data_IF_271908810933
#
_entry.id   IF_271908810933
#
_cell.length_a   1.000
_cell.length_b   1.000
_cell.length_c   1.000
_cell.angle_alpha   90.00
_cell.angle_beta   90.00
_cell.angle_gamma   90.00
#
_symmetry.space_group_name_H-M   'P 1'
#
loop_
_entity.id
_entity.type
_entity.pdbx_description
1 polymer ?
#
# COMPACT_ATOMS: atom_id res chain seq x y z
N UNK A 1 19.83 24.23 11.07
CA UNK A 1 19.12 23.36 11.88
C UNK A 1 17.64 24.01 11.53
N UNK A 2 16.72 22.67 11.62
CA UNK A 2 15.35 23.24 11.13
C UNK A 2 14.23 22.55 12.21
N UNK A 3 13.46 23.09 12.34
CA UNK A 3 12.41 22.51 13.42
C UNK A 3 11.23 21.86 12.14
N UNK A 4 10.73 20.33 12.44
CA UNK A 4 9.92 19.24 11.88
C UNK A 4 8.21 20.10 12.33
N UNK A 5 8.09 20.68 11.28
CA UNK A 5 6.24 20.96 11.85
C UNK A 5 5.22 19.90 12.02
N UNK A 6 5.65 18.72 12.30
CA UNK A 6 4.81 18.27 12.78
C UNK A 6 4.79 17.28 14.05
N UNK A 7 6.52 17.10 14.38
CA UNK A 7 6.90 16.63 15.39
C UNK A 7 7.78 17.73 16.32
N UNK A 8 7.83 18.55 16.07
CA UNK A 8 8.89 20.07 16.53
C UNK A 8 10.10 19.50 16.60
N UNK A 9 10.57 18.27 16.67
CA UNK A 9 11.81 17.77 16.76
C UNK A 9 13.01 18.83 15.72
N UNK A 10 14.12 18.97 15.94
CA UNK A 10 15.14 19.48 15.21
C UNK A 10 15.85 18.39 14.07
N UNK A 11 16.05 18.71 13.05
CA UNK A 11 16.83 18.12 12.19
C UNK A 11 17.72 18.73 10.84
N UNK A 12 19.06 18.07 10.80
CA UNK A 12 19.94 18.75 9.75
C UNK A 12 19.27 18.44 8.18
N UNK A 13 19.58 19.28 7.77
CA UNK A 13 19.52 19.44 5.90
C UNK A 13 21.22 18.95 5.41
N UNK A 14 22.02 17.86 4.84
CA UNK A 14 23.41 17.97 4.99
C UNK A 14 23.22 18.88 3.42
N UNK A 15 24.90 19.65 3.54
CA UNK A 15 24.82 20.82 2.36
C UNK A 15 24.91 20.23 1.13
N UNK A 16 25.15 18.25 0.92
CA UNK A 16 25.07 17.84 -0.06
C UNK A 16 23.82 17.71 -0.52
N UNK A 17 22.32 17.16 0.70
CA UNK A 17 21.51 17.06 -0.01
C UNK A 17 20.50 18.44 -0.67
N UNK A 18 21.43 19.43 -0.14
CA UNK A 18 20.88 20.73 -0.16
C UNK A 18 21.10 21.51 -1.36
N UNK A 19 22.45 21.32 -1.72
CA UNK A 19 22.76 20.92 -3.57
C UNK A 19 22.15 20.53 -4.23
N UNK A 20 21.43 19.11 -3.99
CA UNK A 20 20.77 18.15 -4.45
C UNK A 20 19.37 18.93 -4.92
N UNK A 21 18.73 19.84 -3.52
CA UNK A 21 17.53 20.03 -4.01
C UNK A 21 17.53 21.38 -4.75
N UNK A 22 18.33 22.25 -5.14
CA UNK A 22 18.76 23.04 -5.51
C UNK A 22 18.46 22.54 -7.26
N UNK A 23 19.30 21.62 -7.16
CA UNK A 23 19.27 20.89 -8.75
C UNK A 23 18.57 20.65 -9.07
N UNK A 24 17.63 20.40 -8.50
CA UNK A 24 15.77 19.65 -8.44
C UNK A 24 15.21 20.36 -8.65
N UNK A 25 15.59 21.77 -8.19
CA UNK A 25 14.22 22.34 -8.39
C UNK A 25 13.55 22.91 -6.99
N UNK A 26 13.42 21.84 -6.33
CA UNK A 26 12.79 21.21 -5.25
C UNK A 26 13.39 22.54 -3.71
N UNK A 27 11.66 22.70 -2.75
CA UNK A 27 12.26 23.35 -1.64
C UNK A 27 12.79 22.36 -0.76
N UNK A 28 13.15 22.66 0.19
CA UNK A 28 14.22 22.62 1.45
C UNK A 28 12.54 21.48 1.92
N UNK A 29 12.83 20.26 2.80
CA UNK A 29 11.63 19.80 3.66
C UNK A 29 11.23 20.08 5.06
N UNK A 30 9.93 20.54 5.20
CA UNK A 30 9.72 20.26 6.44
C UNK A 30 9.36 19.75 7.48
N UNK A 31 9.48 18.75 6.90
CA UNK A 31 9.38 17.48 7.85
C UNK A 31 10.93 16.46 8.08
N UNK A 32 11.02 16.53 9.01
CA UNK A 32 12.28 15.58 9.63
C UNK A 32 12.23 13.57 8.55
N UNK A 33 13.13 13.45 8.33
CA UNK A 33 13.48 12.28 7.90
C UNK A 33 12.15 10.99 8.32
N UNK A 34 12.17 11.50 10.12
CA UNK A 34 10.91 9.97 10.38
C UNK A 34 9.77 10.39 9.94
N UNK A 35 9.40 11.46 9.73
CA UNK A 35 7.86 12.58 9.19
C UNK A 35 7.43 11.71 8.52
N UNK A 36 8.67 12.45 7.02
CA UNK A 36 8.37 12.08 5.84
C UNK A 36 8.47 10.28 5.28
N UNK A 37 9.34 9.37 6.35
CA UNK A 37 8.36 7.96 6.53
C UNK A 37 7.41 7.31 6.84
N UNK A 38 6.52 8.22 7.82
CA UNK A 38 5.74 8.05 8.46
C UNK A 38 4.73 8.50 7.06
N UNK A 39 4.65 9.24 6.74
CA UNK A 39 3.89 9.63 5.86
C UNK A 39 3.81 8.61 4.48
N UNK A 40 5.40 8.36 3.67
CA UNK A 40 5.19 6.90 2.76
C UNK A 40 4.83 5.68 3.49
N UNK A 41 4.96 5.59 4.30
CA UNK A 41 4.19 4.14 5.47
C UNK A 41 2.84 4.61 5.21
N UNK A 42 2.35 5.64 5.44
CA UNK A 42 0.79 6.00 5.39
C UNK A 42 -0.42 5.04 4.61
N UNK A 43 0.12 4.86 3.30
CA UNK A 43 -0.47 3.58 2.46
C UNK A 43 -0.18 2.33 2.42
N UNK A 44 0.11 2.10 2.99
CA UNK A 44 1.72 0.89 2.47
C UNK A 44 1.26 -0.18 3.78
N UNK A 45 0.72 -1.08 3.55
CA UNK A 45 0.62 -2.46 4.71
C UNK A 45 1.52 -3.74 4.68
N UNK A 46 3.02 -3.81 4.30
CA UNK A 46 3.68 -4.75 4.24
C UNK A 46 3.30 -6.32 5.15
N UNK A 47 3.05 -5.82 6.41
CA UNK A 47 3.15 -6.69 7.64
C UNK A 47 2.01 -7.16 8.53
N UNK A 48 0.99 -6.12 8.59
CA UNK A 48 0.04 -6.97 9.28
C UNK A 48 -1.41 -7.28 8.50
N UNK A 49 -1.83 -8.64 8.42
CA UNK A 49 -2.73 -9.13 7.83
C UNK A 49 -4.05 -9.35 8.74
N UNK A 50 -5.26 -8.99 7.90
CA UNK A 50 -6.23 -9.31 8.94
C UNK A 50 -7.16 -10.68 8.24
N UNK A 51 -8.24 -11.51 9.31
CA UNK A 51 -8.97 -11.92 8.57
C UNK A 51 -10.47 -10.94 8.48
N UNK A 52 -10.82 -10.55 7.72
CA UNK A 52 -12.05 -10.18 7.23
C UNK A 52 -12.82 -10.89 6.43
N UNK A 53 -14.41 -10.18 5.82
CA UNK A 53 -14.82 -10.33 4.44
C UNK A 53 -14.97 -9.75 4.23
N UNK A 54 -15.41 -9.91 2.33
CA UNK A 54 -15.29 -9.36 1.29
C UNK A 54 -16.64 -8.78 1.02
N UNK A 55 -16.82 -6.92 0.94
CA UNK A 55 -17.99 -6.19 0.66
C UNK A 55 -18.95 -6.66 -0.28
N UNK A 56 -18.43 -7.16 -1.46
CA UNK A 56 -19.27 -7.83 -2.36
C UNK A 56 -20.02 -9.17 -2.22
N UNK A 57 -19.24 -10.07 -2.14
CA UNK A 57 -19.74 -11.57 -1.59
C UNK A 57 -19.76 -12.20 -0.41
N UNK A 58 -19.20 -11.11 0.96
CA UNK A 58 -19.44 -11.76 2.03
C UNK A 58 -18.25 -12.75 2.19
N UNK A 59 -17.94 -13.27 1.49
CA UNK A 59 -16.65 -14.35 1.57
C UNK A 59 -15.54 -13.76 2.59
N UNK A 60 -14.91 -14.91 3.00
CA UNK A 60 -13.91 -14.76 4.06
C UNK A 60 -12.82 -14.68 3.43
N UNK A 61 -12.08 -13.32 3.41
CA UNK A 61 -10.78 -12.86 2.83
C UNK A 61 -9.36 -12.44 4.00
N UNK A 62 -7.99 -12.70 3.37
CA UNK A 62 -7.30 -12.48 3.81
C UNK A 62 -7.24 -10.63 3.45
N UNK A 63 -7.14 -9.75 4.12
CA UNK A 63 -6.78 -8.27 4.36
C UNK A 63 -5.52 -7.59 4.41
N UNK A 64 -5.55 -6.53 4.06
CA UNK A 64 -4.42 -4.94 4.56
C UNK A 64 -4.90 -4.47 5.05
N UNK A 65 -6.54 -4.82 5.51
CA UNK A 65 -7.63 -3.54 6.22
C UNK A 65 -7.73 -4.34 7.75
N UNK A 66 -8.21 -3.59 8.70
CA UNK A 66 -8.59 -4.04 9.91
C UNK A 66 -10.11 -4.43 9.51
N UNK A 67 -11.05 -5.63 10.18
CA UNK A 67 -11.92 -5.94 9.99
C UNK A 67 -13.01 -4.67 10.01
N UNK A 68 -12.70 -3.63 10.46
CA UNK A 68 -14.03 -2.41 11.19
C UNK A 68 -13.28 -1.21 10.22
N UNK A 69 -12.70 -1.21 9.04
CA UNK A 69 -12.61 -0.57 8.36
C UNK A 69 -13.73 0.11 7.60
N UNK A 70 -13.48 1.51 7.13
CA UNK A 70 -14.41 2.13 6.62
C UNK A 70 -14.60 2.16 5.03
N UNK A 71 -13.74 1.22 4.56
CA UNK A 71 -13.61 0.94 2.89
C UNK A 71 -14.42 -0.27 2.48
N UNK A 72 -15.09 -0.46 1.21
CA UNK A 72 -15.38 -1.50 1.00
C UNK A 72 -13.91 -2.38 0.25
N UNK A 73 -13.74 -3.74 0.77
CA UNK A 73 -13.10 -4.68 0.81
C UNK A 73 -13.13 -5.44 -0.61
N UNK A 74 -12.66 -5.85 -1.48
CA UNK A 74 -12.97 -6.77 -2.50
C UNK A 74 -12.26 -7.72 -2.67
N UNK A 75 -12.25 -9.11 -2.89
CA UNK A 75 -11.39 -10.24 -3.24
C UNK A 75 -10.28 -10.02 -4.09
N UNK A 76 -8.56 -10.41 -4.17
CA UNK A 76 -8.27 -10.30 -6.04
C UNK A 76 -9.36 -10.31 -7.16
N UNK A 77 -9.81 -11.45 -6.98
CA UNK A 77 -10.66 -11.64 -7.97
C UNK A 77 -11.78 -11.53 -8.32
N UNK A 78 -12.63 -10.28 -7.48
CA UNK A 78 -13.65 -9.56 -7.30
C UNK A 78 -13.27 -8.16 -7.92
N UNK A 79 -11.96 -7.72 -7.45
CA UNK A 79 -11.35 -6.36 -7.98
C UNK A 79 -10.74 -6.05 -9.43
N UNK A 80 -10.77 -7.66 -9.79
CA UNK A 80 -10.43 -7.49 -11.26
C UNK A 80 -11.40 -7.77 -12.15
N UNK A 81 -12.35 -8.44 -11.65
CA UNK A 81 -13.81 -8.93 -12.54
C UNK A 81 -13.99 -7.65 -13.45
N UNK A 82 -14.85 -7.61 -14.22
CA UNK A 82 -15.24 -6.45 -15.04
C UNK A 82 -17.03 -6.56 -14.97
N UNK A 83 -17.31 -7.62 -13.63
CA UNK A 83 -18.44 -6.83 -13.18
C UNK A 83 -18.74 -5.83 -12.13
N UNK A 84 -17.66 -4.71 -12.24
CA UNK A 84 -18.04 -3.46 -11.68
C UNK A 84 -17.34 -2.44 -12.60
N UNK A 85 -17.64 -1.54 -12.30
CA UNK A 85 -16.89 -0.26 -13.07
C UNK A 85 -16.12 1.12 -12.46
N UNK A 86 -14.99 1.26 -12.12
CA UNK A 86 -14.15 2.51 -11.15
C UNK A 86 -15.20 3.76 -11.78
N UNK A 87 -15.63 3.69 -12.88
CA UNK A 87 -16.24 5.52 -13.18
C UNK A 87 -17.63 5.10 -12.53
N UNK A 88 -18.24 4.05 -12.61
CA UNK A 88 -19.58 4.36 -11.56
C UNK A 88 -19.46 5.00 -10.42
N UNK A 89 -18.55 5.31 -10.02
CA UNK A 89 -17.81 6.17 -8.66
C UNK A 89 -18.15 7.25 -8.64
N UNK A 90 -17.52 7.96 -9.93
CA UNK A 90 -17.54 9.09 -10.76
C UNK A 90 -18.27 10.44 -9.95
N UNK A 91 -18.20 11.47 -9.78
CA UNK A 91 -18.91 12.63 -9.08
C UNK A 91 -18.24 13.69 -9.31
N UNK A 92 -19.54 15.16 -9.77
CA UNK A 92 -19.19 16.14 -9.89
C UNK A 92 -18.80 16.48 -8.46
N UNK A 93 -17.43 17.70 -8.46
CA UNK A 93 -17.23 18.69 -7.57
C UNK A 93 -18.05 19.61 -6.95
N UNK A 94 -18.85 19.55 -5.55
CA UNK A 94 -19.11 20.76 -5.38
C UNK A 94 -18.13 21.67 -4.28
N UNK A 95 -18.08 22.82 -5.32
CA UNK A 95 -17.30 24.13 -4.69
C UNK A 95 -17.91 24.71 -3.36
N UNK A 96 -18.73 24.51 -3.00
CA UNK A 96 -19.24 25.19 -1.87
C UNK A 96 -18.98 24.37 -0.60
N UNK A 97 -17.94 23.09 -0.65
CA UNK A 97 -17.71 22.11 0.42
C UNK A 97 -16.31 21.93 0.06
N UNK A 98 -15.17 21.48 1.65
CA UNK A 98 -14.48 20.81 1.84
C UNK A 98 -13.98 19.47 0.81
N UNK A 99 -13.07 20.14 0.38
CA UNK A 99 -12.09 19.04 -0.68
C UNK A 99 -11.77 17.72 -0.27
N UNK A 100 -11.01 17.65 1.20
CA UNK A 100 -11.31 16.18 1.86
C UNK A 100 -12.03 15.56 2.07
N UNK A 101 -13.16 16.58 2.63
CA UNK A 101 -14.57 15.08 3.31
C UNK A 101 -14.94 14.71 1.64
N UNK A 102 -15.20 15.70 0.86
CA UNK A 102 -16.01 15.12 -0.54
C UNK A 102 -14.72 13.35 -0.66
N UNK A 103 -13.53 13.80 -0.86
CA UNK A 103 -12.54 12.82 -1.30
C UNK A 103 -12.66 11.94 -0.23
N UNK A 104 -12.98 11.81 0.90
CA UNK A 104 -12.99 10.92 1.74
C UNK A 104 -14.59 10.07 1.72
N UNK A 105 -15.59 10.75 1.32
CA UNK A 105 -16.20 9.93 1.02
C UNK A 105 -16.43 9.02 -0.31
N UNK A 106 -15.67 9.83 -1.46
CA UNK A 106 -15.51 8.94 -2.38
C UNK A 106 -14.32 7.88 -2.37
N UNK A 107 -13.56 7.76 -1.32
CA UNK A 107 -12.70 6.92 -0.91
C UNK A 107 -13.23 5.69 -0.20
N UNK A 108 -14.26 6.35 0.87
CA UNK A 108 -15.06 5.36 1.36
C UNK A 108 -16.31 4.32 0.14
N UNK A 109 -16.35 4.57 -0.75
CA UNK A 109 -17.37 4.28 -1.43
C UNK A 109 -16.85 3.68 -2.64
N UNK A 110 -15.60 3.77 -3.04
CA UNK A 110 -14.83 3.04 -4.15
C UNK A 110 -14.27 1.93 -3.39
N UNK A 111 -14.91 0.48 -3.96
CA UNK A 111 -13.81 -0.62 -3.39
C UNK A 111 -12.21 -1.00 -3.68
N UNK A 112 -11.77 -1.24 -2.66
CA UNK A 112 -10.57 -1.20 -2.62
C UNK A 112 -9.79 -2.92 -2.53
N UNK A 113 -8.51 -2.99 -3.31
CA UNK A 113 -8.20 -4.43 -3.50
C UNK A 113 -8.08 -4.94 -1.75
N UNK A 114 -8.14 -6.20 -1.13
CA UNK A 114 -8.01 -6.74 0.06
C UNK A 114 -6.15 -6.62 0.15
N UNK A 115 -5.87 -7.59 -0.88
CA UNK A 115 -4.31 -7.87 -1.01
C UNK A 115 -4.01 -8.04 -2.71
N UNK A 116 -2.58 -7.04 -2.90
CA UNK A 116 -2.20 -6.98 -3.95
C UNK A 116 -1.44 -8.40 -4.59
N UNK A 117 -2.20 -9.25 -5.15
CA UNK A 117 -1.91 -10.36 -5.43
C UNK A 117 -2.39 -10.70 -7.25
N UNK A 118 -1.13 -11.22 -8.16
CA UNK A 118 -1.72 -10.70 -9.37
C UNK A 118 -1.16 -12.10 -9.71
N UNK A 119 -1.94 -13.48 -10.10
CA UNK A 119 -1.39 -14.65 -10.88
C UNK A 119 -0.95 -15.26 -9.84
N UNK A 120 -0.90 -14.99 -8.83
CA UNK A 120 -0.27 -16.47 -7.64
C UNK A 120 -1.01 -17.74 -7.43
N UNK A 121 -0.43 -18.45 -7.52
CA UNK A 121 -1.06 -19.92 -6.58
C UNK A 121 -0.63 -20.22 -5.87
N UNK A 122 -1.88 -20.76 -5.06
CA UNK A 122 -1.23 -21.26 -3.14
C UNK A 122 -0.60 -20.47 -2.48
N UNK A 123 -0.59 -19.47 -2.47
CA UNK A 123 -0.11 -18.10 -2.01
C UNK A 123 -0.85 -16.76 -1.39
N UNK A 124 -1.92 -16.94 -0.81
CA UNK A 124 -2.89 -16.02 -0.42
C UNK A 124 -2.41 -15.14 1.05
N UNK A 125 -1.38 -15.24 1.43
CA UNK A 125 -0.65 -14.15 2.09
C UNK A 125 0.67 -13.73 1.79
N UNK A 126 0.36 -13.45 0.70
CA UNK A 126 1.72 -12.52 -0.22
C UNK A 126 2.14 -11.32 -0.91
N UNK A 127 1.53 -10.64 -0.28
CA UNK A 127 1.25 -9.02 -0.12
C UNK A 127 1.89 -8.07 -1.31
N UNK A 128 1.57 -7.80 -2.31
CA UNK A 128 2.41 -6.99 -3.24
C UNK A 128 3.19 -8.11 -4.40
N UNK A 129 2.34 -9.04 -4.40
CA UNK A 129 3.12 -10.40 -4.63
C UNK A 129 2.38 -10.38 -6.73
N UNK A 130 3.48 -10.73 -7.78
CA UNK A 130 3.00 -11.40 -8.64
C UNK A 130 3.87 -12.62 -8.93
N UNK A 131 2.65 -13.88 -10.10
CA UNK A 131 3.34 -14.98 -10.79
C UNK A 131 3.94 -15.81 -9.41
N UNK A 132 3.78 -15.69 -8.39
CA UNK A 132 4.17 -16.44 -7.23
C UNK A 132 3.31 -17.62 -7.08
N UNK A 133 4.14 -18.97 -7.02
CA UNK A 133 3.43 -20.27 -6.35
C UNK A 133 4.02 -20.74 -5.37
N UNK A 134 3.15 -21.30 -4.28
CA UNK A 134 3.22 -22.02 -3.36
C UNK A 134 3.93 -21.10 -2.03
N UNK A 135 3.90 -19.92 -2.29
CA UNK A 135 4.98 -19.00 -1.26
C UNK A 135 3.68 -18.86 -0.12
N UNK A 136 4.27 -17.89 0.92
CA UNK A 136 4.08 -17.89 2.21
C UNK A 136 4.58 -16.82 2.68
N UNK A 137 3.96 -15.61 3.66
CA UNK A 137 4.81 -14.34 3.82
C UNK A 137 5.82 -14.11 2.81
N UNK A 138 5.62 -13.77 1.52
CA UNK A 138 6.55 -13.38 0.73
C UNK A 138 5.98 -11.90 0.26
N UNK A 139 6.79 -10.69 0.16
CA UNK A 139 6.19 -9.39 0.03
C UNK A 139 7.03 -8.79 -0.89
N UNK A 140 6.29 -8.30 -1.79
CA UNK A 140 6.55 -7.36 -2.82
C UNK A 140 7.52 -8.30 -3.53
N UNK A 141 7.04 -9.90 -3.43
CA UNK A 141 7.59 -11.08 -4.66
C UNK A 141 7.43 -11.16 -5.84
N UNK A 142 8.23 -11.54 -7.20
CA UNK A 142 7.84 -11.77 -8.32
C UNK A 142 8.01 -12.76 -8.99
N UNK A 143 7.65 -13.80 -9.28
CA UNK A 143 7.67 -15.30 -9.85
C UNK A 143 8.48 -16.23 -8.91
N UNK A 144 8.13 -15.96 -7.73
CA UNK A 144 8.86 -17.17 -6.93
C UNK A 144 8.25 -18.40 -6.52
N UNK A 145 8.78 -19.55 -6.30
CA UNK A 145 8.03 -20.93 -6.36
C UNK A 145 8.98 -21.62 -5.26
N UNK A 146 7.85 -21.58 -4.03
CA UNK A 146 8.02 -22.64 -3.07
C UNK A 146 9.37 -21.82 -1.67
N UNK A 147 8.77 -20.41 -1.69
CA UNK A 147 9.65 -19.50 -1.33
C UNK A 147 8.73 -18.57 0.09
N UNK A 148 9.33 -18.87 1.24
CA UNK A 148 8.89 -18.40 2.20
C UNK A 148 9.01 -17.26 3.84
N UNK A 149 8.48 -16.64 4.01
CA UNK A 149 8.91 -14.89 5.11
C UNK A 149 10.21 -14.37 4.34
N UNK A 150 9.53 -14.07 3.24
CA UNK A 150 10.98 -13.36 2.29
C UNK A 150 9.96 -11.83 1.86
N UNK A 151 11.27 -11.05 2.09
CA UNK A 151 10.89 -9.43 1.64
C UNK A 151 11.87 -9.40 -0.14
N UNK A 152 11.25 -8.79 -1.06
CA UNK A 152 11.49 -8.53 -1.96
C UNK A 152 12.76 -9.01 -2.76
N UNK A 153 12.12 -10.80 -3.02
CA UNK A 153 12.78 -11.56 -3.33
C UNK A 153 12.15 -11.46 -5.04
N UNK A 154 12.97 -12.04 -6.39
CA UNK A 154 12.27 -12.30 -7.12
C UNK A 154 12.91 -13.42 -8.04
N UNK A 155 11.96 -14.38 -9.37
CA UNK A 155 12.77 -15.69 -9.25
C UNK A 155 13.09 -16.32 -8.80
N UNK A 156 13.12 -16.58 -7.33
CA UNK A 156 13.77 -17.41 -6.46
C UNK A 156 12.76 -18.86 -6.03
N UNK A 157 13.90 -20.09 -5.80
CA UNK A 157 12.88 -20.92 -5.71
C UNK A 157 13.38 -21.61 -4.46
N UNK A 158 12.74 -21.88 -3.53
CA UNK A 158 13.19 -22.72 -2.17
C UNK A 158 14.06 -22.28 -1.28
N UNK A 159 13.50 -20.91 -1.14
CA UNK A 159 14.61 -19.75 -0.18
C UNK A 159 13.57 -19.50 0.77
N UNK A 160 14.09 -19.27 1.75
CA UNK A 160 13.95 -18.47 3.30
C UNK A 160 14.35 -17.97 4.12
N UNK A 161 13.65 -16.72 4.79
CA UNK A 161 13.83 -15.83 5.08
C UNK A 161 15.40 -14.99 4.67
N UNK A 162 14.71 -14.34 3.36
CA UNK A 162 15.34 -13.78 2.79
C UNK A 162 14.88 -12.23 2.29
N UNK A 163 16.11 -11.37 1.97
CA UNK A 163 15.56 -9.85 2.26
C UNK A 163 16.77 -9.39 1.39
N UNK A 164 15.86 -8.75 0.12
CA UNK A 164 16.48 -7.75 -1.06
C UNK A 164 17.51 -8.55 -1.44
N UNK A 165 17.16 -9.95 -2.05
CA UNK A 165 18.03 -10.22 -2.80
C UNK A 165 18.02 -10.32 -4.48
#
# INVERSE_FOLDING_TARGET
>A
MKICTQCTTDFQIAPEDRALYDQLGVTDPTLCPQCRNQCRLAWRNDRTFYRAKSAKSGSPIISMYPPDTQFKIYTPSEWYSDDWDPMDYGRDFDFNRPFFEQFAELQREVPRLSMDIVNCENSDYCNYCGDDKNCYFDIAGEGNEDCFYNLFIKYCKDSVDCTFV
#
